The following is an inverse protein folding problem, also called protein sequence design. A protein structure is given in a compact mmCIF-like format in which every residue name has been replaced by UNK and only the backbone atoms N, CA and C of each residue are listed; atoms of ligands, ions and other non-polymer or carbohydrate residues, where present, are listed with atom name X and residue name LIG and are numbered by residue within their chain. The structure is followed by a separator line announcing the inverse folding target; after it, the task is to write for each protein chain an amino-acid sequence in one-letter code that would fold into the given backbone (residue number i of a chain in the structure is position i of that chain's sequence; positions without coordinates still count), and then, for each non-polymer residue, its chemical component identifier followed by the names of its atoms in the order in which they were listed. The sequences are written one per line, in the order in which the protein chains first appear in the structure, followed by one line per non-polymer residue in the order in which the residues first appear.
data_IF_276814125342
#
_entry.id   IF_276814125342
#
_cell.length_a   1.000
_cell.length_b   1.000
_cell.length_c   1.000
_cell.angle_alpha   90.00
_cell.angle_beta   90.00
_cell.angle_gamma   90.00
#
_symmetry.space_group_name_H-M   'P 1'
#
loop_
_entity.id
_entity.type
_entity.pdbx_description
1 polymer ?
#
# COMPACT_ATOMS: atom_id res chain seq x y z
N UNK A 1 14.92 2.73 -8.45
CA UNK A 1 13.50 2.50 -9.19
C UNK A 1 13.65 0.80 -9.87
N UNK A 2 13.00 0.00 -10.29
CA UNK A 2 13.14 -1.56 -10.89
C UNK A 2 12.06 -1.50 -12.13
N UNK A 3 12.73 -1.98 -13.08
CA UNK A 3 11.55 -1.55 -14.19
C UNK A 3 11.65 -3.28 -14.68
N UNK A 4 10.39 -3.65 -14.64
CA UNK A 4 10.18 -5.33 -15.46
C UNK A 4 8.90 -5.57 -15.90
N UNK A 5 9.61 -6.08 -17.31
CA UNK A 5 8.69 -6.42 -18.37
C UNK A 5 7.53 -7.46 -17.78
N UNK A 6 6.02 -7.60 -18.02
CA UNK A 6 5.49 -9.05 -17.34
C UNK A 6 5.05 -9.72 -18.61
N UNK A 7 4.74 -9.02 -19.49
CA UNK A 7 4.88 -9.36 -21.16
C UNK A 7 5.13 -8.30 -21.88
N UNK A 8 4.81 -8.89 -23.27
CA UNK A 8 4.68 -7.88 -24.38
C UNK A 8 4.09 -6.36 -24.29
N UNK A 9 3.35 -6.50 -23.20
CA UNK A 9 2.22 -5.33 -23.69
C UNK A 9 2.60 -4.46 -21.99
N UNK A 10 2.86 -5.62 -20.93
CA UNK A 10 2.18 -4.77 -19.25
C UNK A 10 3.97 -4.52 -19.11
N UNK A 11 4.34 -3.61 -18.31
CA UNK A 11 5.64 -2.87 -17.62
C UNK A 11 5.42 -2.57 -16.49
N UNK A 12 5.97 -3.13 -15.62
CA UNK A 12 6.36 -2.62 -14.29
C UNK A 12 6.75 -1.92 -13.54
N UNK A 13 6.84 -0.39 -13.08
CA UNK A 13 8.00 -0.10 -12.33
C UNK A 13 7.54 0.35 -11.05
N UNK A 14 9.09 -0.35 -10.33
CA UNK A 14 8.70 -0.56 -8.78
C UNK A 14 9.47 0.46 -8.29
N UNK A 15 9.00 1.08 -6.83
CA UNK A 15 9.85 2.20 -5.81
C UNK A 15 9.33 1.69 -5.19
N UNK A 16 10.70 1.78 -4.66
CA UNK A 16 11.04 0.77 -2.61
C UNK A 16 10.61 2.01 -1.60
N UNK A 17 10.56 3.29 -2.05
CA UNK A 17 10.03 4.00 -0.97
C UNK A 17 9.36 5.26 -2.00
N UNK A 18 8.28 5.82 -1.34
CA UNK A 18 7.78 7.23 -1.56
C UNK A 18 8.36 8.05 -1.99
N UNK A 19 9.78 8.23 -1.20
CA UNK A 19 10.80 9.50 -1.49
C UNK A 19 11.15 9.21 -2.95
N UNK A 20 12.12 7.76 -3.22
CA UNK A 20 12.04 7.41 -4.34
C UNK A 20 11.38 8.01 -5.84
N UNK A 21 10.02 7.55 -5.14
CA UNK A 21 8.95 7.79 -6.52
C UNK A 21 8.78 9.26 -6.45
N UNK A 22 8.81 9.81 -5.38
CA UNK A 22 8.56 11.36 -5.69
C UNK A 22 10.05 12.58 -6.34
N UNK A 23 11.35 11.73 -5.60
CA UNK A 23 12.62 12.85 -6.40
C UNK A 23 12.53 11.61 -8.04
N UNK A 24 12.15 10.95 -8.48
CA UNK A 24 11.89 10.60 -9.60
C UNK A 24 10.94 11.61 -10.25
N UNK A 25 10.07 12.27 -10.07
CA UNK A 25 8.69 13.00 -10.40
C UNK A 25 9.28 14.03 -10.84
N UNK A 26 10.14 14.68 -9.39
CA UNK A 26 10.72 16.39 -9.60
C UNK A 26 11.88 16.28 -10.49
N UNK A 27 12.95 15.37 -10.39
CA UNK A 27 14.05 15.75 -11.16
C UNK A 27 14.16 15.52 -12.34
N UNK A 28 13.00 14.38 -12.68
CA UNK A 28 12.80 14.38 -14.56
C UNK A 28 12.03 15.22 -14.98
N UNK A 29 12.86 16.13 -16.48
CA UNK A 29 12.23 17.03 -17.08
C UNK A 29 10.89 16.31 -17.88
N UNK A 30 10.09 17.17 -17.70
CA UNK A 30 8.82 17.49 -18.25
C UNK A 30 8.20 18.29 -19.55
N UNK A 31 7.54 17.91 -20.68
CA UNK A 31 6.84 18.66 -21.13
C UNK A 31 5.68 19.38 -20.82
N UNK A 32 5.90 20.78 -21.38
CA UNK A 32 4.62 21.66 -20.37
C UNK A 32 3.53 21.49 -21.51
N UNK A 33 3.39 20.46 -22.55
CA UNK A 33 2.05 20.38 -23.55
C UNK A 33 1.45 19.55 -22.91
N UNK A 34 1.97 18.67 -21.87
CA UNK A 34 0.59 18.11 -21.04
C UNK A 34 1.41 18.05 -20.02
N UNK A 35 0.48 19.26 -19.25
CA UNK A 35 0.86 19.41 -17.69
C UNK A 35 -0.39 19.34 -17.11
N UNK A 36 -1.30 18.30 -17.36
CA UNK A 36 -2.59 17.70 -16.37
C UNK A 36 -2.32 17.68 -14.95
N UNK A 37 -1.49 17.84 -14.56
CA UNK A 37 -0.44 17.69 -12.89
C UNK A 37 -0.75 18.90 -12.44
N UNK A 38 -0.50 20.14 -13.15
CA UNK A 38 -0.66 21.16 -13.04
C UNK A 38 -1.88 22.26 -12.59
N UNK A 39 -2.01 22.46 -14.20
CA UNK A 39 -3.42 23.42 -14.91
C UNK A 39 -4.90 22.59 -15.27
N UNK A 40 -4.90 21.33 -15.22
CA UNK A 40 -5.85 20.67 -15.86
C UNK A 40 -6.98 21.71 -15.90
N UNK A 41 -7.53 21.84 -16.75
CA UNK A 41 -9.33 22.78 -16.73
C UNK A 41 -10.21 22.03 -15.89
N UNK A 42 -10.62 20.94 -16.32
CA UNK A 42 -11.51 20.56 -15.40
C UNK A 42 -11.09 19.34 -14.22
N UNK A 43 -10.38 18.82 -14.98
CA UNK A 43 -9.62 17.94 -13.65
C UNK A 43 -8.44 18.93 -12.87
N UNK A 44 -8.01 19.57 -12.63
CA UNK A 44 -7.21 20.78 -11.46
C UNK A 44 -8.08 21.29 -11.11
N UNK A 45 -9.70 21.17 -10.97
CA UNK A 45 -10.36 21.88 -9.57
C UNK A 45 -10.18 21.05 -8.98
N UNK A 46 -10.03 21.64 -7.52
CA UNK A 46 -10.14 21.75 -6.43
C UNK A 46 -10.94 21.23 -5.79
N UNK A 47 -12.07 20.83 -6.50
CA UNK A 47 -13.37 19.59 -6.26
C UNK A 47 -12.84 17.92 -7.03
N UNK A 48 -11.96 18.46 -7.99
CA UNK A 48 -11.75 16.85 -8.35
C UNK A 48 -10.18 16.62 -7.84
N UNK A 49 -9.39 17.35 -7.59
CA UNK A 49 -7.96 17.02 -7.12
C UNK A 49 -7.87 17.28 -5.29
N UNK A 50 -8.41 17.71 -4.21
CA UNK A 50 -8.76 18.60 -3.48
C UNK A 50 -7.53 19.55 -3.18
N UNK A 51 -6.76 19.60 -4.20
CA UNK A 51 -5.19 20.68 -4.17
C UNK A 51 -5.76 21.69 -5.47
N UNK A 52 -5.31 22.78 -5.39
CA UNK A 52 -5.28 23.70 -6.11
C UNK A 52 -3.88 24.04 -7.22
N UNK A 53 -3.25 23.09 -6.72
CA UNK A 53 -1.48 23.06 -7.77
C UNK A 53 -1.15 22.15 -7.18
N UNK A 54 -0.55 21.67 -8.32
CA UNK A 54 0.97 20.43 -7.80
C UNK A 54 1.90 20.90 -6.86
N UNK A 55 1.87 22.28 -6.60
CA UNK A 55 3.19 22.33 -5.64
C UNK A 55 2.24 22.28 -4.05
N UNK A 56 1.13 22.38 -3.88
CA UNK A 56 0.25 22.54 -2.92
C UNK A 56 0.15 20.77 -2.70
N UNK A 57 -0.19 19.72 -3.79
CA UNK A 57 -0.25 18.52 -3.43
C UNK A 57 1.60 17.80 -3.07
N UNK A 58 2.27 18.60 -3.57
CA UNK A 58 3.86 18.27 -2.85
C UNK A 58 4.16 18.34 -1.36
N UNK A 59 3.38 19.81 -1.37
CA UNK A 59 3.77 20.27 0.40
C UNK A 59 2.91 19.58 1.24
N UNK A 60 1.76 18.99 0.70
CA UNK A 60 0.73 17.98 1.77
C UNK A 60 1.46 16.61 1.53
N UNK A 61 2.12 15.89 0.56
CA UNK A 61 3.58 15.47 0.19
C UNK A 61 4.23 15.25 1.56
N UNK A 62 4.79 16.13 1.61
CA UNK A 62 6.23 16.46 3.03
C UNK A 62 5.92 16.87 3.98
N UNK A 63 4.95 17.19 4.23
CA UNK A 63 4.04 17.62 5.33
C UNK A 63 2.74 16.44 6.14
N UNK A 64 2.60 16.24 5.23
CA UNK A 64 1.31 15.37 5.53
C UNK A 64 0.12 15.84 5.64
N UNK A 65 -1.39 14.78 5.72
CA UNK A 65 -2.37 15.66 5.50
C UNK A 65 -2.70 15.46 7.14
N UNK A 66 -2.23 16.47 7.94
CA UNK A 66 -2.99 16.68 9.33
C UNK A 66 -4.37 16.74 9.46
N UNK A 67 -5.29 17.53 8.72
CA UNK A 67 -6.97 17.79 8.91
C UNK A 67 -7.29 16.79 8.84
N UNK A 68 -6.91 15.39 7.81
CA UNK A 68 -7.52 14.10 7.66
C UNK A 68 -7.09 12.94 8.96
N UNK A 69 -5.63 13.47 9.39
CA UNK A 69 -5.09 12.89 10.14
C UNK A 69 -6.01 11.97 11.27
N UNK A 70 -6.63 13.32 12.13
CA UNK A 70 -6.94 13.03 13.40
C UNK A 70 -8.33 12.37 12.75
N UNK A 71 -9.04 12.64 12.19
CA UNK A 71 -10.06 12.25 11.23
C UNK A 71 -9.83 10.60 11.44
N UNK A 72 -8.85 10.11 10.54
CA UNK A 72 -8.35 8.56 10.35
C UNK A 72 -8.59 8.22 11.35
N UNK A 73 -7.36 8.62 12.40
CA UNK A 73 -7.22 8.37 14.02
C UNK A 73 -8.34 7.43 14.43
N UNK A 74 -9.34 8.26 14.50
CA UNK A 74 -10.78 8.08 15.21
C UNK A 74 -11.90 7.61 14.42
N UNK A 75 -11.45 7.32 13.30
CA UNK A 75 -11.92 6.37 12.32
C UNK A 75 -11.66 4.55 12.71
N UNK A 76 -10.09 4.81 12.77
CA UNK A 76 -9.52 3.57 13.12
C UNK A 76 -9.43 2.94 14.46
N UNK A 77 -9.58 3.99 15.56
CA UNK A 77 -9.80 2.95 16.42
C UNK A 77 -11.06 2.62 16.89
N UNK A 78 -12.12 2.40 16.35
CA UNK A 78 -12.61 1.44 16.41
C UNK A 78 -13.03 0.12 15.87
N UNK A 79 -11.62 0.02 15.18
CA UNK A 79 -11.34 -1.28 14.94
C UNK A 79 -10.45 -2.08 16.24
N UNK A 80 -11.52 -2.29 16.89
CA UNK A 80 -10.14 -3.11 18.34
C UNK A 80 -10.80 -4.18 18.31
N UNK A 81 -9.09 -4.92 17.39
CA UNK A 81 -9.89 -6.68 17.21
C UNK A 81 -8.87 -7.01 18.66
N UNK A 82 -8.87 -8.39 18.95
CA UNK A 82 -7.99 -9.03 19.85
C UNK A 82 -6.63 -9.23 19.25
N UNK A 83 -5.79 -8.21 19.79
CA UNK A 83 -3.97 -8.21 19.43
C UNK A 83 -3.65 -10.07 19.65
N UNK A 84 -3.33 -10.25 18.50
CA UNK A 84 -2.60 -11.56 18.82
C UNK A 84 -1.17 -11.79 19.79
N UNK A 85 -1.18 -12.58 20.87
CA UNK A 85 0.07 -12.36 21.41
C UNK A 85 1.11 -12.16 20.79
N UNK A 86 2.26 -11.60 20.81
CA UNK A 86 3.64 -11.38 20.34
C UNK A 86 4.85 -12.00 20.73
N UNK A 87 4.25 -12.64 21.90
CA UNK A 87 5.08 -13.56 22.38
C UNK A 87 4.31 -14.66 23.02
N UNK A 88 5.06 -15.99 22.72
CA UNK A 88 4.42 -17.12 23.51
C UNK A 88 5.24 -18.09 24.48
N UNK A 89 5.21 -18.84 25.51
CA UNK A 89 6.14 -19.48 26.21
C UNK A 89 6.51 -20.83 25.43
N UNK A 90 7.68 -21.04 25.47
CA UNK A 90 8.64 -22.12 24.79
C UNK A 90 9.30 -22.76 26.36
N UNK A 91 9.33 -24.12 26.24
CA UNK A 91 10.03 -24.28 27.38
C UNK A 91 11.14 -25.01 26.68
N UNK A 92 12.33 -24.34 27.69
CA UNK A 92 13.57 -24.60 28.06
C UNK A 92 14.15 -25.42 28.96
N UNK A 93 15.20 -25.95 28.50
CA UNK A 93 16.00 -26.49 29.86
C UNK A 93 16.82 -25.91 30.30
N UNK A 94 16.79 -25.08 31.76
CA UNK A 94 17.67 -24.52 32.96
C UNK A 94 17.77 -25.21 34.04
N UNK A 95 18.86 -24.28 34.73
CA UNK A 95 19.34 -24.25 35.66
C UNK A 95 18.31 -24.49 37.26
N UNK A 96 16.76 -23.72 36.79
CA UNK A 96 15.81 -23.70 37.56
C UNK A 96 14.64 -23.89 36.62
N UNK A 97 13.44 -24.58 37.12
CA UNK A 97 12.28 -24.15 36.71
C UNK A 97 10.88 -25.30 37.44
N UNK A 98 10.06 -25.30 36.55
CA UNK A 98 8.74 -25.47 37.14
C UNK A 98 8.79 -27.45 37.11
N UNK A 99 9.53 -28.17 36.40
CA UNK A 99 9.09 -29.50 36.20
C UNK A 99 10.96 -30.28 36.06
N UNK A 100 11.52 -30.90 37.27
CA UNK A 100 13.15 -31.31 36.70
C UNK A 100 13.11 -32.90 35.66
N UNK A 101 13.86 -32.88 34.97
CA UNK A 101 13.83 -33.87 33.85
C UNK A 101 14.73 -34.96 34.70
N UNK A 102 14.54 -35.82 35.65
CA UNK A 102 15.11 -36.96 36.00
C UNK A 102 16.35 -37.54 35.43
N UNK A 103 16.51 -38.05 34.07
CA UNK A 103 17.44 -38.35 33.39
C UNK A 103 19.00 -37.31 33.26
N UNK A 104 18.31 -36.13 33.14
CA UNK A 104 19.08 -35.51 32.84
C UNK A 104 19.61 -35.05 34.52
N UNK A 105 19.17 -34.87 35.52
CA UNK A 105 19.48 -34.89 36.92
C UNK A 105 20.66 -35.85 37.53
N UNK A 106 20.15 -37.56 36.73
CA UNK A 106 20.67 -38.18 37.31
C UNK A 106 22.25 -38.54 36.73
N UNK A 107 22.59 -37.73 35.42
CA UNK A 107 23.23 -37.44 34.58
C UNK A 107 24.41 -36.19 34.95
N UNK A 108 24.04 -35.77 35.88
CA UNK A 108 24.91 -34.24 36.31
C UNK A 108 25.00 -33.32 35.32
N UNK A 109 24.01 -33.29 34.45
CA UNK A 109 23.69 -31.71 33.54
C UNK A 109 23.22 -31.20 34.55
N UNK A 110 23.66 -29.14 34.31
CA UNK A 110 23.02 -28.47 34.95
C UNK A 110 21.63 -27.81 34.64
N UNK A 111 21.76 -27.91 33.61
CA UNK A 111 20.48 -27.44 33.10
C UNK A 111 19.55 -28.43 33.19
N UNK A 112 18.94 -28.84 33.88
CA UNK A 112 17.87 -30.17 33.71
C UNK A 112 17.10 -30.25 34.70
N UNK A 113 16.49 -28.78 34.76
CA UNK A 113 14.88 -28.15 34.98
C UNK A 113 14.39 -27.48 33.54
N UNK A 114 12.52 -28.13 33.63
CA UNK A 114 12.34 -27.71 32.23
C UNK A 114 11.41 -26.42 33.10
N UNK A 115 12.04 -25.05 32.35
CA UNK A 115 11.32 -24.07 32.32
C UNK A 115 10.77 -23.05 31.36
N UNK A 116 9.59 -22.05 31.48
CA UNK A 116 9.13 -21.61 30.17
C UNK A 116 9.95 -20.37 30.25
N UNK A 117 10.16 -19.97 28.72
CA UNK A 117 10.62 -18.57 28.60
C UNK A 117 9.74 -18.09 27.09
N UNK A 118 9.47 -16.97 27.80
CA UNK A 118 8.43 -15.98 26.82
C UNK A 118 9.52 -15.80 25.77
N UNK A 119 9.10 -16.18 24.10
CA UNK A 119 9.76 -16.13 22.67
C UNK A 119 8.99 -15.13 22.31
N UNK A 120 9.59 -14.60 21.33
CA UNK A 120 8.97 -13.92 20.45
C UNK A 120 8.07 -15.08 19.28
N UNK A 121 6.72 -14.65 18.67
CA UNK A 121 6.37 -15.58 17.43
C UNK A 121 7.08 -14.78 16.23
N UNK A 122 7.06 -15.56 15.24
CA UNK A 122 7.41 -15.12 14.24
C UNK A 122 5.96 -14.41 13.45
N UNK A 123 6.09 -13.54 13.18
CA UNK A 123 4.65 -13.30 12.59
C UNK A 123 5.25 -13.32 10.78
N UNK A 124 4.18 -13.57 10.52
CA UNK A 124 3.97 -13.55 8.68
C UNK A 124 3.72 -12.65 7.90
N UNK A 125 4.76 -12.12 7.45
CA UNK A 125 4.95 -10.66 6.72
C UNK A 125 4.10 -11.37 5.12
N UNK A 126 3.08 -10.18 5.14
CA UNK A 126 2.14 -10.24 3.87
C UNK A 126 2.20 -9.33 2.93
N UNK A 127 2.31 -9.24 1.42
CA UNK A 127 2.32 -7.80 1.30
C UNK A 127 0.82 -7.49 0.50
N UNK A 128 0.38 -6.70 0.24
CA UNK A 128 -0.82 -6.06 0.04
C UNK A 128 -0.59 -4.71 -0.55
N UNK A 129 -1.14 -4.66 -2.06
CA UNK A 129 -1.01 -3.59 -3.09
C UNK A 129 -2.64 -2.75 -2.92
N UNK A 130 -2.53 -1.69 -3.16
CA UNK A 130 -4.20 -1.24 -2.73
C UNK A 130 -3.41 -0.19 -4.14
N UNK A 131 -4.72 -0.94 -5.02
CA UNK A 131 -4.94 -0.11 -6.51
C UNK A 131 -5.95 1.21 -6.07
N UNK A 132 -4.59 2.07 -6.57
CA UNK A 132 -5.83 3.72 -6.89
C UNK A 132 -6.06 4.03 -8.21
N UNK A 133 -6.06 3.20 -9.45
CA UNK A 133 -6.98 2.89 -10.35
C UNK A 133 -8.58 3.42 -10.27
N UNK A 134 -8.56 4.87 -9.96
CA UNK A 134 -9.81 5.87 -10.32
C UNK A 134 -10.26 5.95 -11.40
N UNK A 135 -11.30 5.59 -12.13
CA UNK A 135 -11.64 6.84 -13.20
C UNK A 135 -12.16 8.05 -12.40
N UNK A 136 -11.82 9.20 -14.22
CA UNK A 136 -12.39 10.58 -13.75
C UNK A 136 -13.71 10.64 -13.27
N UNK A 137 -14.70 9.82 -13.33
CA UNK A 137 -16.05 10.16 -12.66
C UNK A 137 -15.73 9.55 -11.72
N UNK A 138 -15.10 9.40 -10.73
CA UNK A 138 -15.34 9.12 -9.13
C UNK A 138 -15.06 9.58 -8.63
N UNK A 139 -15.57 10.65 -7.74
CA UNK A 139 -15.65 11.40 -6.83
C UNK A 139 -14.41 11.59 -6.14
N UNK A 140 -13.93 12.70 -5.27
CA UNK A 140 -13.09 12.73 -4.29
C UNK A 140 -13.57 12.17 -3.52
N UNK A 141 -14.50 12.47 -2.88
CA UNK A 141 -14.89 11.86 -1.37
C UNK A 141 -15.09 9.94 -1.35
N UNK A 142 -15.64 9.67 -2.52
CA UNK A 142 -15.43 8.11 -2.59
C UNK A 142 -14.10 7.88 -3.02
N UNK A 143 -12.58 8.40 -3.43
CA UNK A 143 -11.59 7.79 -2.72
C UNK A 143 -11.13 7.74 -1.88
N UNK A 144 -11.24 8.83 -0.92
CA UNK A 144 -10.99 9.14 0.48
C UNK A 144 -11.65 7.65 1.47
N UNK A 145 -13.37 7.63 0.86
CA UNK A 145 -13.73 6.35 1.85
C UNK A 145 -13.36 4.74 1.22
N UNK A 146 -13.07 4.57 0.09
CA UNK A 146 -12.04 3.26 -0.49
C UNK A 146 -10.89 3.36 -0.02
N UNK A 147 -9.93 4.20 0.12
CA UNK A 147 -8.62 4.19 0.62
C UNK A 147 -8.77 4.21 2.45
N UNK A 148 -9.56 4.68 3.09
CA UNK A 148 -9.86 4.22 4.50
C UNK A 148 -10.26 2.77 4.86
N UNK A 149 -10.93 1.90 3.84
CA UNK A 149 -11.43 0.77 4.26
C UNK A 149 -10.30 0.21 4.12
N UNK A 150 -9.20 -0.23 3.03
CA UNK A 150 -7.63 -0.17 2.98
C UNK A 150 -7.14 0.25 4.23
N UNK A 151 -7.08 1.13 4.74
CA UNK A 151 -6.36 1.16 5.65
C UNK A 151 -7.34 0.56 6.81
N UNK A 152 -8.12 0.25 6.98
CA UNK A 152 -8.55 -0.57 8.34
C UNK A 152 -8.61 -2.11 8.06
N UNK A 153 -8.77 -2.30 6.98
CA UNK A 153 -8.28 -4.02 6.80
C UNK A 153 -7.13 -4.39 6.88
N UNK A 154 -5.57 -3.06 6.53
CA UNK A 154 -4.12 -3.70 6.85
C UNK A 154 -4.27 -3.60 8.44
N UNK A 155 -4.42 -2.26 8.88
CA UNK A 155 -4.79 -2.21 10.51
C UNK A 155 -5.19 -3.40 11.11
N UNK A 156 -6.35 -4.12 10.92
CA UNK A 156 -7.25 -5.40 11.15
C UNK A 156 -6.19 -6.47 11.37
N UNK A 157 -5.82 -7.34 10.44
CA UNK A 157 -4.74 -8.33 9.91
C UNK A 157 -3.31 -7.72 10.72
N UNK A 158 -2.83 -6.42 11.22
CA UNK A 158 -2.03 -6.15 11.61
C UNK A 158 -2.21 -6.24 13.60
N UNK A 159 -3.42 -5.88 13.35
CA UNK A 159 -3.96 -6.61 14.92
C UNK A 159 -3.95 -8.27 15.10
N UNK A 160 -3.95 -8.90 14.38
CA UNK A 160 -3.79 -10.37 14.16
C UNK A 160 -2.85 -10.99 14.05
N UNK A 161 -1.96 -10.26 14.22
CA UNK A 161 -0.16 -10.92 14.38
C UNK A 161 0.57 -10.74 12.79
N UNK A 162 -0.13 -10.30 12.10
CA UNK A 162 0.55 -10.30 10.44
C UNK A 162 1.34 -8.70 10.57
N UNK A 163 2.35 -9.14 9.59
CA UNK A 163 3.11 -7.63 9.67
C UNK A 163 3.12 -7.19 7.89
N UNK A 164 2.87 -6.29 7.80
CA UNK A 164 2.49 -6.03 6.18
C UNK A 164 3.28 -5.19 5.63
N UNK A 165 3.70 -5.29 4.36
CA UNK A 165 4.23 -3.85 3.50
C UNK A 165 2.97 -3.86 2.63
N UNK A 166 2.54 -2.50 2.56
CA UNK A 166 1.25 -1.92 2.12
C UNK A 166 2.32 -1.25 0.76
N UNK A 167 1.61 -1.17 -0.08
CA UNK A 167 2.25 -0.53 -1.81
C UNK A 167 0.80 -0.19 -2.04
N UNK A 168 0.91 0.88 -2.80
CA UNK A 168 -0.29 1.80 -3.58
C UNK A 168 0.37 1.02 -5.08
N UNK A 169 -0.89 0.85 -5.64
CA UNK A 169 -0.75 0.59 -7.48
C UNK A 169 -1.46 1.61 -8.00
N UNK A 170 -0.70 2.38 -9.23
CA UNK A 170 -1.53 2.99 -10.23
C UNK A 170 -1.24 2.82 -11.83
N UNK A 171 -1.66 2.27 -12.37
CA UNK A 171 -1.71 1.96 -13.77
C UNK A 171 -2.26 2.58 -14.29
N UNK A 172 -2.07 3.15 -15.59
CA UNK A 172 -2.04 3.43 -17.18
C UNK A 172 -2.43 2.43 -18.05
N UNK A 173 -3.21 3.11 -19.12
CA UNK A 173 -3.06 2.22 -20.19
C UNK A 173 -2.49 3.05 -21.84
N UNK A 174 -1.75 3.16 -22.08
CA UNK A 174 -1.35 4.07 -23.49
C UNK A 174 -1.21 2.98 -24.98
N UNK A 175 -1.87 4.25 -25.90
CA UNK A 175 -1.72 3.73 -27.13
C UNK A 175 -3.51 2.58 -27.45
N UNK A 176 -3.75 1.95 -28.72
CA UNK A 176 -4.54 2.20 -28.79
C UNK A 176 -4.67 0.36 -29.42
N UNK A 177 -5.74 -0.14 -29.16
CA UNK A 177 -6.33 -1.82 -29.65
C UNK A 177 -5.28 -2.75 -29.90
N UNK A 178 -4.86 -3.17 -30.86
CA UNK A 178 -3.60 -4.11 -30.99
C UNK A 178 -2.03 -3.72 -30.00
N UNK A 179 -2.20 -1.99 -30.38
CA UNK A 179 -0.90 -1.76 -29.61
C UNK A 179 -0.87 -1.27 -28.37
N UNK A 180 -2.22 -1.38 -27.62
CA UNK A 180 -2.25 -0.98 -26.32
C UNK A 180 -0.95 -1.66 -25.51
N UNK A 181 -0.50 -0.59 -24.65
CA UNK A 181 0.05 -1.25 -23.53
C UNK A 181 -0.27 -0.77 -21.95
N UNK A 182 0.20 -1.55 -21.30
CA UNK A 182 -0.27 -0.94 -19.66
C UNK A 182 0.88 -0.70 -18.91
N UNK A 183 1.09 0.66 -17.86
CA UNK A 183 2.45 0.78 -17.53
C UNK A 183 1.73 0.80 -15.82
N UNK A 184 1.91 -0.37 -14.88
CA UNK A 184 2.04 -0.14 -13.72
C UNK A 184 3.12 0.50 -12.92
N UNK A 185 2.66 1.49 -11.79
CA UNK A 185 3.70 1.70 -11.18
C UNK A 185 3.41 1.13 -9.59
N UNK A 186 4.12 0.28 -9.11
CA UNK A 186 4.04 0.22 -7.66
C UNK A 186 5.16 1.39 -6.65
N UNK A 187 4.27 1.82 -5.40
CA UNK A 187 5.50 2.36 -4.21
C UNK A 187 4.92 1.85 -3.15
N UNK A 188 6.20 1.62 -2.73
CA UNK A 188 6.36 0.91 -1.12
C UNK A 188 5.77 2.22 -0.59
N UNK A 189 4.27 2.30 0.45
CA UNK A 189 4.25 3.53 1.17
C UNK A 189 4.53 2.87 2.81
N UNK A 190 4.70 1.71 3.27
CA UNK A 190 4.58 1.32 4.67
C UNK A 190 5.39 -0.53 4.11
N UNK A 191 6.71 -0.71 5.18
CA UNK A 191 7.57 -1.76 5.35
C UNK A 191 6.61 -2.87 6.32
N UNK A 192 6.73 -3.63 6.63
CA UNK A 192 6.35 -4.95 7.52
C UNK A 192 7.23 -4.78 8.85
N UNK A 193 8.42 -4.45 8.75
CA UNK A 193 9.09 -3.92 9.86
C UNK A 193 9.06 -2.65 10.46
N UNK A 194 7.75 -1.66 9.94
CA UNK A 194 7.10 -0.40 10.60
C UNK A 194 6.11 -0.57 10.97
N UNK A 195 5.77 0.30 12.30
CA UNK A 195 4.28 0.55 12.59
C UNK A 195 3.73 1.29 11.58
N UNK A 196 2.25 0.94 11.81
CA UNK A 196 1.42 1.58 10.96
C UNK A 196 1.35 3.22 11.23
N UNK A 197 2.12 4.42 10.78
CA UNK A 197 2.09 5.37 10.95
C UNK A 197 0.52 6.33 10.21
N UNK A 198 -0.15 6.75 10.73
CA UNK A 198 -1.30 6.64 9.86
C UNK A 198 -1.41 8.50 8.82
N UNK A 199 -0.69 9.19 10.22
CA UNK A 199 -0.12 10.51 9.47
C UNK A 199 0.50 10.71 8.23
N UNK A 200 1.67 9.62 8.56
CA UNK A 200 2.51 9.31 6.98
C UNK A 200 1.70 8.79 5.76
N UNK A 201 0.55 7.92 6.11
CA UNK A 201 -0.07 6.88 5.52
C UNK A 201 -1.16 7.79 4.65
N UNK A 202 -1.48 9.04 5.28
CA UNK A 202 -3.03 9.96 5.10
C UNK A 202 -2.99 10.32 3.35
N UNK A 203 -1.82 10.57 3.20
CA UNK A 203 -1.58 11.57 2.10
C UNK A 203 -1.45 10.58 0.73
N UNK A 204 -0.15 9.57 0.53
CA UNK A 204 -0.01 8.58 -0.34
C UNK A 204 -0.96 7.87 -0.86
N UNK A 205 -2.01 7.06 0.27
CA UNK A 205 -2.98 6.25 0.36
C UNK A 205 -4.59 6.46 0.12
N UNK A 206 -4.69 8.37 1.06
CA UNK A 206 -6.32 8.33 0.85
C UNK A 206 -5.92 9.89 -0.02
N UNK A 207 -5.45 10.29 -0.10
CA UNK A 207 -5.54 12.14 -1.02
C UNK A 207 -5.42 11.79 -2.07
N UNK A 208 -6.91 12.21 -2.49
CA UNK A 208 -7.01 12.30 -4.31
C UNK A 208 -6.08 12.87 -5.45
N UNK A 209 -5.12 13.75 -4.85
CA UNK A 209 -4.07 14.36 -5.65
C UNK A 209 -2.67 13.36 -5.74
N UNK A 210 -3.17 12.10 -4.49
CA UNK A 210 -2.13 11.26 -4.36
C UNK A 210 -1.87 10.49 -6.32
N UNK A 211 -2.73 10.10 -6.83
CA UNK A 211 -3.84 9.69 -8.42
C UNK A 211 -3.51 10.80 -9.47
N UNK A 212 -4.06 11.74 -9.03
CA UNK A 212 -4.76 13.62 -9.60
C UNK A 212 -3.70 14.92 -10.02
N UNK A 213 -2.53 14.56 -9.31
CA UNK A 213 -1.50 15.25 -9.16
C UNK A 213 -0.33 14.68 -9.54
N UNK A 214 0.18 13.61 -8.33
CA UNK A 214 1.69 12.77 -8.28
C UNK A 214 1.81 11.99 -9.53
N UNK A 215 0.59 11.00 -9.71
CA UNK A 215 0.84 9.98 -10.72
C UNK A 215 0.65 10.52 -11.93
N UNK A 216 -0.50 11.30 -12.19
CA UNK A 216 -0.30 12.69 -13.28
C UNK A 216 0.84 12.85 -13.81
N UNK A 217 1.79 13.57 -13.34
CA UNK A 217 2.99 13.97 -13.41
C UNK A 217 3.90 12.81 -13.82
N UNK A 218 3.73 11.43 -13.36
CA UNK A 218 4.43 10.13 -13.55
C UNK A 218 4.05 9.82 -14.65
N UNK A 219 2.48 10.08 -15.53
CA UNK A 219 2.41 9.60 -17.19
C UNK A 219 3.05 10.79 -17.72
N UNK A 220 3.45 12.58 -17.33
CA UNK A 220 3.60 13.51 -18.07
C UNK A 220 5.62 13.26 -18.27
N UNK A 221 5.86 12.39 -17.66
CA UNK A 221 7.34 12.03 -17.11
C UNK A 221 8.02 10.65 -17.64
N UNK A 222 7.43 10.08 -18.00
CA UNK A 222 7.77 8.76 -17.99
C UNK A 222 8.02 8.20 -19.31
N UNK A 223 8.83 8.38 -20.19
CA UNK A 223 8.98 8.20 -21.75
C UNK A 223 8.29 7.24 -22.61
N UNK A 224 8.02 6.17 -21.78
CA UNK A 224 7.44 4.93 -22.11
C UNK A 224 5.95 5.38 -22.50
N UNK A 225 5.68 5.83 -20.99
CA UNK A 225 4.31 6.06 -21.16
C UNK A 225 3.85 7.18 -22.40
N UNK A 226 4.79 8.22 -22.15
CA UNK A 226 4.11 9.65 -23.03
C UNK A 226 4.37 9.40 -24.43
N UNK A 227 5.50 8.34 -24.91
CA UNK A 227 5.92 8.24 -26.19
C UNK A 227 4.27 7.57 -27.04
N UNK A 228 3.65 6.70 -25.98
CA UNK A 228 2.20 5.85 -26.73
C UNK A 228 1.34 6.42 -25.82
N UNK A 229 1.27 7.85 -25.62
CA UNK A 229 0.31 8.58 -24.71
C UNK A 229 -0.80 9.18 -26.17
N UNK A 230 -1.49 8.78 -25.66
CA UNK A 230 -3.40 9.30 -27.05
C UNK A 230 -4.19 9.55 -25.63
N UNK A 231 -4.39 10.91 -25.54
CA UNK A 231 -5.77 11.22 -24.90
C UNK A 231 -5.78 11.26 -23.24
N UNK A 232 -6.97 11.30 -22.49
CA UNK A 232 -6.79 11.53 -21.59
C UNK A 232 -6.43 10.67 -20.37
N UNK A 233 -5.71 11.16 -18.97
CA UNK A 233 -5.12 10.13 -18.25
C UNK A 233 -5.93 9.54 -16.82
N UNK A 234 -7.49 9.61 -17.61
CA UNK A 234 -9.02 8.49 -17.12
C UNK A 234 -8.66 7.34 -17.29
N UNK A 235 -7.59 6.34 -17.78
CA UNK A 235 -7.78 4.98 -18.32
C UNK A 235 -6.89 4.47 -17.40
N UNK A 236 -7.39 3.70 -16.44
CA UNK A 236 -6.79 2.73 -15.58
C UNK A 236 -6.32 1.58 -16.24
N UNK A 237 -5.70 1.15 -15.73
CA UNK A 237 -5.09 -0.53 -15.91
C UNK A 237 -6.10 -1.85 -15.86
N UNK A 238 -5.96 -2.64 -16.28
CA UNK A 238 -7.29 -3.77 -16.09
C UNK A 238 -7.09 -4.42 -15.91
N UNK A 239 -7.98 -4.70 -14.44
CA UNK A 239 -8.10 -5.30 -12.94
C UNK A 239 -7.59 -6.68 -13.64
N UNK A 240 -7.90 -7.11 -14.24
CA UNK A 240 -7.36 -8.60 -14.31
C UNK A 240 -6.43 -9.08 -14.65
N UNK A 241 -5.68 -7.55 -15.37
CA UNK A 241 -3.70 -7.96 -15.30
C UNK A 241 -3.28 -7.40 -14.78
N UNK A 242 -4.05 -6.57 -13.38
CA UNK A 242 -2.67 -5.98 -12.44
C UNK A 242 -2.79 -7.50 -10.95
N UNK A 243 -3.83 -8.28 -11.69
CA UNK A 243 -4.06 -9.77 -10.33
C UNK A 243 -3.05 -10.74 -11.05
N UNK A 244 -2.65 -10.47 -12.49
CA UNK A 244 -1.57 -11.96 -12.36
C UNK A 244 -0.16 -11.25 -12.19
N UNK A 245 -0.30 -9.93 -12.32
CA UNK A 245 0.68 -8.78 -12.23
C UNK A 245 1.80 -9.34 -10.48
N UNK A 246 1.07 -9.37 -9.81
CA UNK A 246 0.48 -9.40 -8.34
C UNK A 246 0.07 -10.85 -8.11
N UNK A 247 0.86 -11.63 -8.71
CA UNK A 247 0.32 -12.81 -8.30
C UNK A 247 1.13 -13.62 -7.24
N UNK A 248 0.34 -14.37 -6.02
CA UNK A 248 1.28 -14.23 -4.85
C UNK A 248 1.41 -13.19 -3.67
N UNK A 249 1.05 -11.67 -4.42
CA UNK A 249 0.61 -10.94 -3.35
C UNK A 249 -1.10 -10.44 -3.02
N UNK A 250 -1.60 -10.07 -2.04
CA UNK A 250 -2.78 -9.70 -2.05
C UNK A 250 -3.17 -8.10 -3.19
N UNK A 251 -4.13 -7.75 -3.92
CA UNK A 251 -4.33 -7.05 -4.22
C UNK A 251 -5.79 -6.75 -3.58
N UNK A 252 -5.86 -5.74 -3.05
CA UNK A 252 -6.74 -4.08 -3.09
C UNK A 252 -7.45 -3.98 -4.06
N UNK A 253 -8.54 -3.91 -4.76
CA UNK A 253 -9.02 -3.17 -5.68
C UNK A 253 -9.30 -1.99 -5.61
N UNK A 254 -9.23 -1.00 -6.42
CA UNK A 254 -10.40 0.55 -6.26
C UNK A 254 -11.13 0.67 -5.26
N UNK A 255 -12.29 -0.47 -5.87
CA UNK A 255 -13.57 -0.05 -4.91
C UNK A 255 -13.64 -1.63 -4.32
N UNK A 256 -14.32 -1.92 -2.68
CA UNK A 256 -13.52 -2.61 -1.96
C UNK A 256 -15.23 -3.24 -1.92
N UNK A 257 -15.91 -4.31 -2.30
CA UNK A 257 -17.40 -4.74 -2.45
C UNK A 257 -17.77 -5.29 -1.18
N UNK A 258 -16.48 -6.14 -0.28
CA UNK A 258 -16.63 -6.86 0.68
C UNK A 258 -16.49 -5.42 2.11
N UNK A 259 -17.66 -5.88 2.88
CA UNK A 259 -17.94 -4.98 3.71
C UNK A 259 -16.39 -5.71 4.96
N UNK A 260 -15.75 -4.63 5.86
CA UNK A 260 -14.55 -4.35 6.43
C UNK A 260 -14.77 -5.28 7.80
N UNK A 261 -16.05 -4.96 8.71
CA UNK A 261 -16.44 -6.10 9.31
C UNK A 261 -15.90 -7.68 9.04
N UNK A 262 -16.47 -7.78 8.05
CA UNK A 262 -16.31 -9.38 7.14
C UNK A 262 -14.99 -9.73 6.68
N UNK A 263 -13.90 -9.04 7.06
CA UNK A 263 -12.82 -9.62 6.42
C UNK A 263 -12.07 -9.81 7.80
N UNK A 264 -12.46 -11.20 8.20
CA UNK A 264 -11.73 -11.62 9.34
C UNK A 264 -10.32 -12.34 9.08
N UNK A 265 -10.24 -12.79 8.03
CA UNK A 265 -8.78 -13.83 7.78
C UNK A 265 -8.57 -13.35 6.65
N UNK A 266 -6.90 -13.47 6.37
CA UNK A 266 -6.12 -13.27 4.96
C UNK A 266 -6.87 -13.91 3.97
N UNK A 267 -7.55 -15.22 4.14
CA UNK A 267 -8.04 -15.36 2.69
C UNK A 267 -9.11 -14.49 2.47
N UNK A 268 -9.86 -13.93 3.57
CA UNK A 268 -11.21 -13.42 2.57
C UNK A 268 -10.03 -11.99 2.19
N UNK A 269 -9.09 -11.76 1.61
CA UNK A 269 -8.73 -10.73 0.96
C UNK A 269 -8.69 -11.10 -0.84
N UNK A 270 -8.80 -12.63 -1.07
CA UNK A 270 -8.58 -13.19 -2.39
C UNK A 270 -9.87 -12.85 -2.99
N UNK A 271 -11.15 -12.59 -2.31
CA UNK A 271 -12.39 -12.35 -2.83
C UNK A 271 -13.12 -10.62 -2.11
N UNK A 272 -12.41 -9.84 -1.96
CA UNK A 272 -12.04 -8.55 -1.94
C UNK A 272 -12.65 -7.75 -3.32
#
# INVERSE_FOLDING_TARGET
MKTEQINSKTEVIQYDSLQEFYDYLINTPFNQAFCWSEHGSVTGSKSFTKTESFSEAVELFKSGWSDMASNLVQRLKVIESKTEPTMKPRNKLDVCGYQAIVPLYIQGVPNNMMNKKMVPVKQKVITINKSLDYNGMTSSDKIIEESIKAMQIVKKLEAQGFRCNLNIVLGTTAGYGKNEKQFVVKVRIKSANEKMNVSKLAFPLVHPSMLRRLFFRFVEVYPNVTKDFVGGYGHPAHSSELRKVFAGEYLLPNFVKKDVSKINTIDDLENV
#
